data_IF_020038779819
#
_entry.id   IF_020038779819
#
_cell.length_a   1.000
_cell.length_b   1.000
_cell.length_c   1.000
_cell.angle_alpha   90.00
_cell.angle_beta   90.00
_cell.angle_gamma   90.00
#
_symmetry.space_group_name_H-M   'P 1'
#
loop_
_entity.id
_entity.type
_entity.pdbx_description
1 polymer ?
#
# COMPACT_ATOMS: atom_id res chain seq x y z
N UNK A 1 -21.21 -13.35 3.96
CA UNK A 1 -20.39 -12.91 5.00
C UNK A 1 -19.66 -11.66 4.15
N UNK A 2 -19.42 -10.62 4.84
CA UNK A 2 -18.94 -9.02 4.59
C UNK A 2 -17.98 -9.05 3.47
N UNK A 3 -17.46 -8.60 2.81
CA UNK A 3 -16.34 -8.10 2.08
C UNK A 3 -15.39 -7.82 2.91
N UNK A 4 -14.01 -7.74 2.38
CA UNK A 4 -12.98 -7.80 2.80
C UNK A 4 -12.08 -6.53 2.31
N UNK A 5 -11.00 -5.99 2.96
CA UNK A 5 -10.15 -4.68 2.39
C UNK A 5 -9.13 -5.59 2.00
N UNK A 6 -8.45 -5.53 1.33
CA UNK A 6 -7.18 -5.90 0.67
C UNK A 6 -6.42 -4.61 -0.13
N UNK A 7 -5.24 -4.51 1.14
CA UNK A 7 -3.77 -3.28 0.07
C UNK A 7 -3.24 -4.34 0.09
N UNK A 8 -2.65 -4.10 -1.24
CA UNK A 8 -1.79 -4.98 -1.80
C UNK A 8 -0.42 -4.12 -2.67
N UNK A 9 0.50 -4.09 -2.09
CA UNK A 9 1.78 -3.79 -2.66
C UNK A 9 1.73 -3.55 -3.84
N UNK A 10 2.12 -2.47 -5.01
CA UNK A 10 2.70 -2.40 -6.16
C UNK A 10 3.44 -3.94 -6.65
N UNK A 11 3.32 -4.63 -7.70
CA UNK A 11 4.32 -5.38 -8.40
C UNK A 11 5.82 -4.85 -8.95
N UNK A 12 6.69 -5.72 -8.77
CA UNK A 12 7.75 -5.27 -8.85
C UNK A 12 7.95 -4.35 -10.23
N UNK A 13 9.16 -2.73 -9.17
CA UNK A 13 8.92 -1.46 -10.19
C UNK A 13 11.05 -1.82 -10.69
N UNK A 14 11.31 -0.87 -11.56
CA UNK A 14 12.31 -0.45 -11.89
C UNK A 14 13.45 -0.01 -11.05
N UNK A 15 12.85 0.94 -9.97
CA UNK A 15 13.49 1.30 -8.79
C UNK A 15 13.44 0.32 -7.77
N UNK A 16 13.00 -0.68 -8.03
CA UNK A 16 13.12 -1.78 -6.88
C UNK A 16 14.65 -2.18 -7.29
N UNK A 17 14.87 -2.84 -8.47
CA UNK A 17 15.38 -3.61 -9.16
C UNK A 17 16.82 -2.58 -8.88
N UNK A 18 16.94 -1.49 -8.64
CA UNK A 18 18.13 -0.21 -8.31
C UNK A 18 17.89 -0.08 -7.40
N UNK A 19 17.52 -0.56 -6.16
CA UNK A 19 17.20 -0.55 -4.47
C UNK A 19 17.22 1.50 -4.55
N UNK A 20 16.52 1.98 -5.04
CA UNK A 20 15.93 3.03 -5.07
C UNK A 20 15.00 3.61 -4.38
N UNK A 21 14.94 4.47 -3.48
CA UNK A 21 14.36 5.20 -2.81
C UNK A 21 13.37 6.08 -4.08
N UNK A 22 11.94 5.50 -4.51
CA UNK A 22 11.30 6.45 -5.23
C UNK A 22 9.87 6.22 -4.90
N UNK A 23 10.08 7.70 -4.14
CA UNK A 23 8.53 7.60 -3.66
C UNK A 23 7.56 8.74 -3.77
N UNK A 24 8.14 9.24 -4.90
CA UNK A 24 7.52 10.50 -4.98
C UNK A 24 6.66 10.43 -6.62
N UNK A 25 5.51 10.60 -6.87
CA UNK A 25 4.37 10.15 -8.03
C UNK A 25 5.18 11.13 -9.31
N UNK A 26 4.97 10.97 -10.57
CA UNK A 26 4.25 9.32 -11.04
C UNK A 26 4.89 7.90 -10.90
N UNK A 27 6.78 7.98 -10.66
CA UNK A 27 7.88 7.50 -10.40
C UNK A 27 8.31 6.36 -11.23
N UNK A 28 8.83 4.95 -11.11
CA UNK A 28 9.19 4.09 -11.87
C UNK A 28 7.94 3.15 -12.26
N UNK A 29 7.92 2.83 -13.61
CA UNK A 29 7.37 1.77 -13.89
C UNK A 29 7.54 0.36 -13.16
N UNK A 30 6.85 -0.49 -13.77
CA UNK A 30 7.05 -2.07 -13.19
C UNK A 30 7.77 -2.60 -14.85
N UNK A 31 8.68 -3.70 -14.01
CA UNK A 31 9.16 -4.21 -14.48
C UNK A 31 8.25 -5.58 -15.32
N UNK A 32 8.86 -5.93 -16.66
CA UNK A 32 7.88 -7.46 -16.27
C UNK A 32 7.17 -8.28 -16.08
N UNK A 33 8.76 -8.76 -15.00
CA UNK A 33 8.29 -9.57 -13.83
C UNK A 33 7.20 -9.04 -12.82
N UNK A 34 7.26 -8.01 -12.76
CA UNK A 34 5.74 -6.88 -11.66
C UNK A 34 4.85 -6.91 -12.72
N UNK A 35 4.44 -6.85 -13.61
CA UNK A 35 3.64 -7.31 -14.78
C UNK A 35 2.88 -8.57 -14.26
N UNK A 36 4.03 -10.03 -14.25
CA UNK A 36 3.38 -11.15 -14.68
C UNK A 36 2.94 -11.43 -13.02
N UNK A 37 3.78 -10.50 -11.62
CA UNK A 37 3.19 -10.64 -10.56
C UNK A 37 1.70 -10.17 -10.13
N UNK A 38 1.55 -9.10 -11.03
CA UNK A 38 0.20 -9.00 -10.77
C UNK A 38 -1.10 -9.39 -11.13
N UNK A 39 -0.63 -10.61 -12.65
CA UNK A 39 -1.35 -11.00 -13.09
C UNK A 39 -1.78 -12.28 -12.23
N UNK A 40 -0.61 -13.13 -11.47
CA UNK A 40 -0.57 -14.24 -10.50
C UNK A 40 -0.92 -13.70 -9.66
N UNK A 41 -1.22 -12.65 -8.97
CA UNK A 41 -2.23 -12.16 -8.23
C UNK A 41 -3.69 -12.26 -8.53
N UNK A 42 -3.81 -11.36 -9.39
CA UNK A 42 -5.31 -12.22 -9.85
C UNK A 42 -5.73 -13.61 -10.12
N UNK A 43 -4.70 -14.17 -11.21
CA UNK A 43 -5.13 -15.26 -10.82
C UNK A 43 -5.30 -16.64 -9.75
N UNK A 44 -4.82 -16.21 -9.00
CA UNK A 44 -4.80 -16.81 -7.13
C UNK A 44 -5.94 -16.30 -6.67
N UNK A 45 -7.02 -15.53 -7.18
CA UNK A 45 -8.10 -15.12 -6.64
C UNK A 45 -9.27 -15.89 -7.14
N UNK A 46 -10.56 -16.42 -6.42
CA UNK A 46 -11.30 -17.28 -6.73
C UNK A 46 -12.53 -16.56 -7.64
N UNK A 47 -12.66 -15.61 -7.44
CA UNK A 47 -13.68 -14.18 -7.76
C UNK A 47 -12.59 -12.63 -8.48
N UNK A 48 -13.32 -11.86 -9.20
CA UNK A 48 -12.86 -10.75 -9.45
C UNK A 48 -13.59 -9.72 -8.10
N UNK A 49 -13.08 -8.79 -7.67
CA UNK A 49 -13.07 -7.78 -6.55
C UNK A 49 -14.45 -7.01 -6.81
N UNK A 50 -15.14 -6.53 -5.86
CA UNK A 50 -16.44 -5.54 -6.52
C UNK A 50 -15.87 -4.07 -6.64
N UNK A 51 -14.51 -4.02 -6.06
CA UNK A 51 -13.73 -2.68 -6.76
C UNK A 51 -12.65 -2.24 -6.39
N UNK A 52 -11.98 -2.20 -7.53
CA UNK A 52 -10.05 -2.28 -7.77
C UNK A 52 -9.61 -0.99 -7.72
N UNK A 53 -8.54 -0.63 -6.76
CA UNK A 53 -8.54 0.90 -6.51
C UNK A 53 -6.85 1.26 -6.41
N UNK A 54 -6.69 1.98 -6.90
CA UNK A 54 -4.75 2.27 -7.16
C UNK A 54 -4.45 3.59 -6.52
N UNK A 55 -3.23 3.77 -5.72
CA UNK A 55 -2.79 5.15 -5.86
C UNK A 55 -2.02 5.68 -6.70
N UNK A 56 -2.28 6.97 -6.99
CA UNK A 56 -1.34 7.96 -7.97
C UNK A 56 -0.18 7.48 -8.66
N UNK A 57 0.59 6.68 -8.15
CA UNK A 57 2.03 6.26 -8.52
C UNK A 57 1.76 5.29 -10.09
N UNK A 58 2.19 5.71 -10.74
CA UNK A 58 2.82 4.69 -12.09
C UNK A 58 2.58 3.41 -12.03
N UNK A 59 3.80 2.39 -11.07
CA UNK A 59 3.31 1.67 -10.51
C UNK A 59 2.10 0.95 -10.26
N UNK A 60 1.79 1.49 -9.54
CA UNK A 60 0.50 0.93 -8.55
C UNK A 60 -0.85 0.99 -9.64
N UNK A 61 -0.68 1.97 -10.38
CA UNK A 61 -1.96 1.98 -11.85
C UNK A 61 -1.40 0.92 -12.83
N UNK A 62 -0.29 0.48 -12.90
CA UNK A 62 0.10 -0.48 -13.83
C UNK A 62 0.12 -1.83 -12.87
N UNK A 63 0.16 -2.22 -11.92
CA UNK A 63 -0.16 -3.26 -10.81
C UNK A 63 -1.52 -3.26 -11.17
N UNK A 64 -2.47 -2.48 -10.85
CA UNK A 64 -3.55 -2.21 -10.79
C UNK A 64 -4.74 -3.02 -12.03
N UNK A 65 -4.00 -2.03 -13.22
CA UNK A 65 -4.82 -2.74 -14.50
C UNK A 65 -4.29 -3.95 -15.02
N UNK A 66 -2.96 -4.33 -14.84
CA UNK A 66 -2.88 -6.16 -15.28
C UNK A 66 -3.47 -6.87 -13.98
N UNK A 67 -4.11 -6.72 -13.45
CA UNK A 67 -5.38 -6.84 -12.37
C UNK A 67 -6.63 -7.29 -13.29
N UNK A 68 -7.25 -5.58 -13.10
CA UNK A 68 -8.39 -5.21 -14.03
C UNK A 68 -8.62 -5.92 -15.38
N UNK A 69 -7.09 -6.12 -16.28
CA UNK A 69 -7.20 -7.14 -17.63
C UNK A 69 -7.49 -8.61 -17.40
N UNK A 70 -7.29 -9.36 -16.02
CA UNK A 70 -7.42 -10.42 -15.84
C UNK A 70 -8.84 -10.97 -15.92
N UNK A 71 -9.61 -10.05 -14.59
CA UNK A 71 -10.71 -9.81 -14.62
C UNK A 71 -11.75 -8.86 -15.72
N UNK A 72 -11.30 -8.82 -17.01
CA UNK A 72 -11.99 -7.53 -17.77
C UNK A 72 -12.86 -6.22 -16.49
N UNK A 73 -11.96 -5.63 -15.90
CA UNK A 73 -12.51 -4.86 -15.02
C UNK A 73 -12.35 -3.26 -14.99
N UNK A 74 -12.91 -2.13 -14.77
CA UNK A 74 -11.74 -1.17 -14.37
C UNK A 74 -11.33 -0.77 -13.44
N UNK A 75 -10.63 0.06 -13.54
CA UNK A 75 -9.82 0.41 -12.31
C UNK A 75 -9.69 2.54 -11.61
N UNK A 76 -9.91 2.38 -10.42
CA UNK A 76 -10.31 3.89 -10.25
C UNK A 76 -8.73 4.36 -9.57
N UNK A 77 -7.90 5.52 -9.75
CA UNK A 77 -7.14 6.51 -9.17
C UNK A 77 -8.23 6.59 -8.10
N UNK A 78 -7.11 6.69 -6.86
CA UNK A 78 -7.55 6.87 -5.35
C UNK A 78 -6.32 8.01 -4.76
N UNK A 79 -6.22 9.49 -4.77
CA UNK A 79 -5.25 10.23 -3.58
C UNK A 79 -4.93 9.87 -1.73
N UNK A 80 -4.04 10.38 -1.84
CA UNK A 80 -3.92 9.64 -0.40
C UNK A 80 -3.51 8.62 0.10
N UNK A 81 -3.40 7.44 -0.73
CA UNK A 81 -2.54 6.22 -0.64
C UNK A 81 -1.73 5.91 -1.48
N UNK A 82 -0.22 7.01 -1.82
CA UNK A 82 0.83 6.99 -2.01
C UNK A 82 1.89 6.56 -1.03
N UNK A 83 3.04 6.08 -1.46
CA UNK A 83 3.89 6.05 -1.01
C UNK A 83 4.68 6.90 0.18
N UNK A 84 5.38 6.42 1.01
CA UNK A 84 6.27 7.82 2.32
C UNK A 84 6.77 8.46 1.57
N UNK A 85 6.59 10.16 1.65
CA UNK A 85 7.11 10.78 0.67
C UNK A 85 8.77 10.91 1.53
N UNK A 86 9.65 10.30 0.82
CA UNK A 86 11.82 10.19 1.52
C UNK A 86 11.78 11.70 1.81
N UNK A 87 11.54 12.84 1.30
CA UNK A 87 12.15 13.91 1.17
C UNK A 87 13.22 13.95 0.62
N UNK A 88 14.04 14.46 1.13
CA UNK A 88 16.03 14.51 0.84
C UNK A 88 16.78 13.26 0.11
N UNK A 89 15.71 12.15 0.91
CA UNK A 89 16.39 10.95 0.67
C UNK A 89 15.92 10.27 -0.94
N UNK A 90 14.79 10.63 -1.20
CA UNK A 90 14.34 10.65 -2.85
C UNK A 90 15.43 10.42 -3.85
N UNK A 91 15.27 9.21 -4.70
CA UNK A 91 16.08 8.84 -5.74
C UNK A 91 17.68 8.74 -5.45
N UNK A 92 17.78 8.13 -3.81
CA UNK A 92 18.65 7.49 -3.67
C UNK A 92 18.83 6.20 -3.49
N UNK A 93 20.20 5.38 -3.53
CA UNK A 93 20.28 4.64 -3.77
C UNK A 93 21.68 3.44 -2.81
N UNK A 94 22.38 4.54 -1.97
CA UNK A 94 23.31 4.13 -1.07
C UNK A 94 22.91 3.85 0.28
N UNK A 95 23.31 2.80 0.81
CA UNK A 95 23.24 1.80 2.10
C UNK A 95 23.04 3.08 3.18
N UNK A 96 23.58 4.66 3.29
CA UNK A 96 23.11 5.29 4.29
C UNK A 96 22.14 6.21 4.66
N UNK A 97 21.15 6.42 2.98
CA UNK A 97 20.08 6.75 2.51
C UNK A 97 18.78 5.46 3.21
N UNK A 98 18.96 4.60 2.56
CA UNK A 98 18.09 3.26 3.29
C UNK A 98 18.13 3.41 4.72
N UNK A 99 19.59 3.02 5.40
CA UNK A 99 19.41 2.78 6.75
C UNK A 99 18.77 4.25 7.72
N UNK A 100 18.86 5.46 6.76
CA UNK A 100 17.96 6.43 7.76
C UNK A 100 16.69 6.82 7.31
N UNK A 101 16.05 5.98 6.41
CA UNK A 101 14.88 6.07 5.62
C UNK A 101 14.13 4.98 7.14
N UNK A 102 14.94 3.85 7.20
CA UNK A 102 14.30 2.58 7.69
C UNK A 102 14.47 3.07 9.22
N UNK A 103 15.34 3.81 9.88
CA UNK A 103 15.98 4.43 11.38
C UNK A 103 14.45 5.25 11.80
N UNK A 104 14.01 5.72 10.22
CA UNK A 104 12.79 6.59 10.87
C UNK A 104 11.55 5.96 10.95
N UNK A 105 11.74 4.96 9.91
CA UNK A 105 10.30 4.12 10.01
C UNK A 105 9.95 3.44 10.95
N UNK A 106 11.60 2.82 11.36
CA UNK A 106 11.03 2.07 12.76
C UNK A 106 10.67 3.08 13.95
N UNK A 107 10.95 4.27 14.10
CA UNK A 107 10.65 5.23 15.42
C UNK A 107 8.98 5.20 15.16
N UNK A 108 8.32 5.37 14.07
CA UNK A 108 7.23 5.36 13.95
C UNK A 108 6.21 4.10 14.56
N UNK A 109 7.19 3.07 14.11
CA UNK A 109 6.43 1.67 14.65
C UNK A 109 7.08 1.54 16.21
N UNK A 110 7.78 2.31 16.52
CA UNK A 110 7.84 2.53 18.01
C UNK A 110 6.93 3.80 18.78
N UNK A 111 6.15 4.26 17.88
CA UNK A 111 5.02 5.30 18.29
C UNK A 111 5.28 6.40 18.36
N UNK A 112 6.31 7.15 17.73
CA UNK A 112 7.41 8.31 17.23
C UNK A 112 6.40 8.71 16.28
N UNK A 113 5.44 8.96 15.75
CA UNK A 113 4.72 9.20 14.42
C UNK A 113 5.06 10.94 14.53
N UNK A 114 5.09 11.86 15.26
CA UNK A 114 5.47 13.16 14.72
C UNK A 114 6.80 13.05 14.06
N UNK A 115 7.87 11.92 14.21
CA UNK A 115 9.60 12.39 12.98
C UNK A 115 9.16 12.27 11.93
N UNK A 116 10.12 12.89 11.22
CA UNK A 116 9.71 12.98 9.90
C UNK A 116 10.67 13.02 8.95
N UNK A 117 10.85 12.22 7.98
CA UNK A 117 11.74 11.75 6.97
C UNK A 117 12.61 13.24 6.65
N UNK A 118 14.10 13.39 6.27
CA UNK A 118 14.64 14.29 6.11
C UNK A 118 13.96 14.96 4.92
N UNK A 119 13.43 16.42 5.11
CA UNK A 119 12.66 16.90 3.99
C UNK A 119 11.31 16.26 3.43
N UNK A 120 11.02 15.32 4.13
CA UNK A 120 9.58 14.79 4.02
C UNK A 120 8.50 14.68 4.98
N UNK A 121 7.68 13.52 4.62
CA UNK A 121 6.54 13.20 5.69
C UNK A 121 6.86 12.84 7.27
N UNK A 122 6.16 13.18 7.85
CA UNK A 122 6.23 12.07 9.33
C UNK A 122 5.34 10.93 8.85
N UNK A 123 5.09 9.77 10.12
CA UNK A 123 4.37 9.05 10.08
C UNK A 123 2.89 9.29 10.53
N UNK A 124 2.70 10.69 11.03
CA UNK A 124 1.58 11.26 11.47
C UNK A 124 0.81 11.38 9.72
N UNK A 125 1.43 12.43 9.10
CA UNK A 125 1.57 12.85 7.98
C UNK A 125 0.81 11.47 7.30
N UNK A 126 1.51 10.65 6.68
CA UNK A 126 0.82 9.70 6.24
C UNK A 126 0.03 8.75 6.64
N UNK A 127 -0.65 8.72 7.85
CA UNK A 127 -1.57 8.55 8.56
C UNK A 127 -2.83 9.47 8.14
N UNK A 128 -2.57 10.75 8.58
CA UNK A 128 -3.64 11.49 8.47
C UNK A 128 -4.13 11.69 6.54
N UNK A 129 -3.55 11.48 6.09
CA UNK A 129 -3.86 11.37 4.24
C UNK A 129 -4.44 9.96 3.98
N UNK A 130 -4.18 8.82 4.95
CA UNK A 130 -4.41 6.98 4.39
C UNK A 130 -5.65 6.71 4.98
N UNK A 131 -5.75 7.43 6.73
CA UNK A 131 -6.75 6.28 7.28
C UNK A 131 -7.90 6.73 6.60
N UNK A 132 -8.20 8.28 6.58
CA UNK A 132 -9.29 8.97 5.68
C UNK A 132 -9.94 8.38 4.60
N UNK A 133 -8.88 7.73 3.49
CA UNK A 133 -9.41 6.78 2.61
C UNK A 133 -10.10 5.72 2.55
N UNK A 134 -9.46 5.08 3.88
CA UNK A 134 -9.88 3.14 4.08
C UNK A 134 -10.78 3.63 5.22
N UNK A 135 -11.54 4.76 5.52
CA UNK A 135 -12.34 5.18 6.54
C UNK A 135 -13.66 5.35 5.31
N UNK A 136 -13.53 5.81 4.91
CA UNK A 136 -14.47 6.10 3.91
C UNK A 136 -14.55 4.93 2.62
N UNK A 137 -14.00 3.77 2.26
CA UNK A 137 -14.12 2.74 1.70
C UNK A 137 -14.70 1.65 2.71
N UNK A 138 -14.64 1.62 4.09
CA UNK A 138 -15.22 0.86 5.05
C UNK A 138 -16.81 1.46 5.10
N UNK A 139 -17.02 3.14 5.67
CA UNK A 139 -18.59 3.59 5.55
C UNK A 139 -19.25 3.11 4.42
N UNK A 140 -18.89 3.79 3.14
CA UNK A 140 -19.46 3.58 2.08
C UNK A 140 -19.85 2.14 1.34
N UNK A 141 -18.84 0.83 1.96
CA UNK A 141 -19.01 -0.52 1.01
C UNK A 141 -19.11 -1.65 2.40
N UNK A 142 -17.97 -1.35 3.30
CA UNK A 142 -18.07 -3.06 3.53
C UNK A 142 -19.23 -2.85 5.04
N UNK A 143 -19.44 -1.41 5.65
CA UNK A 143 -20.57 -1.36 6.39
C UNK A 143 -21.66 -1.55 5.75
N UNK A 144 -22.24 -1.42 4.50
CA UNK A 144 -23.51 -1.85 3.92
C UNK A 144 -23.80 -3.60 3.89
N UNK A 145 -24.83 -4.44 4.62
CA UNK A 145 -25.03 -5.59 4.70
C UNK A 145 -25.38 -6.02 3.67
N UNK A 146 -25.51 -5.06 2.27
CA UNK A 146 -25.94 -5.33 0.98
C UNK A 146 -24.44 -5.77 0.44
N UNK A 147 -23.25 -5.23 0.70
CA UNK A 147 -22.04 -5.56 -0.61
C UNK A 147 -21.34 -6.62 0.50
N UNK A 148 -21.12 -7.81 -0.55
CA UNK A 148 -20.62 -8.53 -0.05
C UNK A 148 -18.90 -9.06 -0.76
N UNK A 149 -18.69 -8.10 -1.83
CA UNK A 149 -17.40 -8.28 -2.23
C UNK A 149 -16.18 -7.55 -1.92
N UNK A 150 -15.18 -8.26 -2.31
CA UNK A 150 -13.47 -7.31 -1.51
C UNK A 150 -13.33 -6.28 -2.31
N UNK A 151 -12.73 -5.41 -1.72
CA UNK A 151 -12.16 -4.20 -1.90
C UNK A 151 -11.01 -3.93 -2.13
N UNK A 152 -10.19 -4.37 -3.64
CA UNK A 152 -8.71 -4.27 -3.42
C UNK A 152 -8.19 -2.48 -4.02
N UNK A 153 -6.97 -3.10 -3.11
CA UNK A 153 -6.24 -0.96 -3.04
C UNK A 153 -4.92 -1.69 -3.00
N UNK A 154 -4.55 -1.35 -4.71
CA UNK A 154 -3.15 -1.39 -4.60
C UNK A 154 -2.43 0.19 -4.31
N UNK A 155 -1.12 0.09 -3.47
CA UNK A 155 -0.39 0.96 -3.05
C UNK A 155 0.74 0.47 -2.60
N UNK A 156 1.74 0.84 -1.66
CA UNK A 156 3.03 0.72 -1.13
C UNK A 156 3.18 -0.28 0.31
N UNK A 157 4.09 -0.47 -0.30
CA UNK A 157 5.06 -0.99 0.94
C UNK A 157 5.04 -0.64 2.22
N UNK A 158 5.51 0.37 3.04
CA UNK A 158 6.39 1.06 4.14
C UNK A 158 4.25 2.09 4.23
N UNK A 159 3.59 2.46 3.72
CA UNK A 159 2.22 2.58 4.00
C UNK A 159 1.15 1.83 4.49
N UNK A 160 1.46 0.78 3.44
CA UNK A 160 0.10 -0.07 3.41
C UNK A 160 1.10 -0.82 5.18
N UNK A 161 1.98 -0.56 5.70
CA UNK A 161 2.36 -1.45 6.85
C UNK A 161 2.22 -0.59 8.04
N UNK A 162 2.31 0.67 7.82
CA UNK A 162 1.69 1.49 8.95
C UNK A 162 0.64 1.44 9.19
N UNK A 163 -0.54 1.99 8.16
CA UNK A 163 -1.55 2.00 8.25
C UNK A 163 -2.47 0.84 8.96
N UNK A 164 -1.92 -0.41 8.09
CA UNK A 164 -2.59 -2.01 8.74
C UNK A 164 -2.31 -2.16 9.89
N UNK A 165 -0.98 -1.49 10.65
CA UNK A 165 -0.53 -1.89 11.97
C UNK A 165 -1.37 -0.94 12.82
N UNK A 166 -1.67 0.49 12.56
CA UNK A 166 -2.51 0.95 13.34
C UNK A 166 -3.86 0.92 13.45
N UNK A 167 -4.69 0.57 12.13
CA UNK A 167 -5.95 -0.25 12.17
C UNK A 167 -6.33 -0.94 12.94
N UNK A 168 -5.20 -2.24 13.13
CA UNK A 168 -5.27 -3.50 13.90
C UNK A 168 -4.62 -3.27 14.85
N UNK A 169 -3.75 -2.63 15.59
CA UNK A 169 -3.50 -2.13 16.83
C UNK A 169 -2.09 -3.38 17.02
N UNK A 170 -1.61 -3.47 16.04
CA UNK A 170 -0.73 -4.82 16.01
C UNK A 170 0.59 -3.80 16.81
N UNK A 171 1.33 -4.53 17.49
CA UNK A 171 2.64 -4.35 17.70
C UNK A 171 3.91 -4.24 17.47
N UNK A 172 4.90 -3.04 17.11
CA UNK A 172 5.69 -2.76 16.17
C UNK A 172 6.76 -3.67 16.02
N UNK A 173 7.16 -4.39 17.02
CA UNK A 173 8.34 -5.60 16.25
C UNK A 173 7.89 -6.36 15.24
N UNK A 174 5.85 -6.73 15.06
CA UNK A 174 5.40 -7.47 13.87
C UNK A 174 5.71 -6.58 12.98
N UNK A 175 5.28 -5.46 12.91
CA UNK A 175 5.88 -4.24 11.28
C UNK A 175 6.58 -4.24 10.37
N UNK A 176 7.94 -4.12 11.73
CA UNK A 176 9.21 -4.12 11.84
C UNK A 176 10.15 -5.78 10.81
N UNK A 177 9.43 -6.72 11.71
CA UNK A 177 9.72 -8.68 11.01
C UNK A 177 9.31 -8.80 9.53
N UNK A 178 7.91 -7.46 9.35
CA UNK A 178 7.32 -8.40 8.20
C UNK A 178 7.43 -7.51 7.33
N UNK A 179 8.29 -7.67 5.79
CA UNK A 179 8.64 -6.97 5.21
C UNK A 179 7.46 -7.80 4.07
N UNK A 180 6.38 -6.30 3.35
CA UNK A 180 5.61 -7.30 2.66
C UNK A 180 6.33 -6.89 1.19
N UNK A 181 6.71 -8.26 0.40
CA UNK A 181 6.88 -8.64 -1.07
C UNK A 181 6.07 -7.28 -1.39
N UNK A 182 6.37 -7.31 -3.54
CA UNK A 182 5.51 -7.72 -4.55
C UNK A 182 4.57 -8.22 -4.43
N UNK A 183 3.47 -7.48 -4.54
CA UNK A 183 2.22 -7.78 -5.10
C UNK A 183 1.38 -9.31 -3.67
N UNK A 184 2.17 -9.10 -2.22
CA UNK A 184 1.93 -9.32 -1.58
C UNK A 184 0.80 -8.48 -0.81
N UNK A 185 -0.26 -9.00 -0.04
CA UNK A 185 -1.01 -8.25 0.22
C UNK A 185 -1.69 -8.53 2.07
N UNK A 186 -1.80 -7.51 2.45
CA UNK A 186 -2.33 -7.15 3.80
C UNK A 186 -4.27 -7.14 3.52
N UNK A 187 -4.78 -8.24 4.40
CA UNK A 187 -6.28 -8.67 4.52
C UNK A 187 -6.70 -8.33 5.61
N UNK A 188 -7.49 -6.78 5.54
CA UNK A 188 -8.04 -6.15 6.96
C UNK A 188 -9.61 -6.82 6.58
N UNK A 189 -10.25 -7.62 7.65
CA UNK A 189 -11.79 -7.77 8.27
C UNK A 189 -12.22 -6.04 8.75
N UNK A 190 -13.69 -6.41 8.51
CA UNK A 190 -14.32 -5.42 9.52
C UNK A 190 -14.70 -5.97 10.82
N UNK A 191 -14.21 -5.76 11.43
CA UNK A 191 -14.53 -6.15 13.34
C UNK A 191 -16.01 -5.29 13.20
N UNK A 192 -17.02 -6.52 13.09
CA UNK A 192 -18.05 -5.95 14.08
C UNK A 192 -17.80 -5.77 15.01
N UNK A 193 -18.34 -4.57 15.76
CA UNK A 193 -18.81 -5.05 17.73
C UNK A 193 -19.96 -5.20 17.48
N UNK A 194 -20.33 -6.63 18.53
CA UNK A 194 -21.00 -7.46 19.10
C UNK A 194 -21.64 -6.87 19.88
#
# INVERSE_FOLDING_TARGET
MSGRLILVRHGQSHANLERRLDTRPPGAELTEVGREQARDFARSRPHPPGLLLHSIARRAAQTANEIGDEFAMGTDEVDGIHEVQAGDLEDRTDDAAIAEFTSVYQRWCEGELGVAMPGGESGRDVLDRYLPVLGDLRLRYLDDPGWSNDIVVVSHGAAIRLAGATLAGVQSSFVLDHHLANTEALVLLPVTDG
#
